data_IF_603906769463
#
_entry.id   IF_603906769463
#
_cell.length_a   1.000
_cell.length_b   1.000
_cell.length_c   1.000
_cell.angle_alpha   90.00
_cell.angle_beta   90.00
_cell.angle_gamma   90.00
#
_symmetry.space_group_name_H-M   'P 1'
#
loop_
_entity.id
_entity.type
_entity.pdbx_description
1 polymer ?
#
# COMPACT_ATOMS: atom_id res chain seq x y z
N UNK A 1 5.85 -59.01 30.69
CA UNK A 1 5.77 -57.56 31.16
C UNK A 1 5.64 -56.58 30.33
N UNK A 2 4.46 -56.72 29.29
CA UNK A 2 4.85 -55.77 28.43
C UNK A 2 4.14 -54.45 28.67
N UNK A 3 4.88 -53.34 29.04
CA UNK A 3 3.61 -52.00 28.77
C UNK A 3 3.56 -51.52 27.20
N UNK A 4 1.65 -51.69 27.13
CA UNK A 4 1.79 -50.83 26.67
C UNK A 4 1.34 -49.25 26.90
N UNK A 5 2.35 -48.05 26.01
CA UNK A 5 1.74 -46.96 26.60
C UNK A 5 0.82 -46.43 25.42
N UNK A 6 -0.74 -46.76 25.79
CA UNK A 6 -1.68 -46.44 25.24
C UNK A 6 -1.43 -44.94 24.81
N UNK A 7 -1.49 -44.61 23.89
CA UNK A 7 -0.91 -43.43 22.92
C UNK A 7 -2.68 -42.25 22.75
N UNK A 8 -2.99 -41.70 23.51
CA UNK A 8 -4.05 -40.76 23.34
C UNK A 8 -4.23 -40.10 22.32
N UNK A 9 -5.19 -40.34 21.20
CA UNK A 9 -5.51 -39.11 20.10
C UNK A 9 -5.49 -37.91 20.35
N UNK A 10 -4.74 -37.09 19.85
CA UNK A 10 -4.64 -35.81 19.94
C UNK A 10 -5.51 -34.91 19.64
N UNK A 11 -6.95 -34.02 20.27
CA UNK A 11 -7.33 -33.66 20.06
C UNK A 11 -7.68 -32.40 19.36
N UNK A 12 -8.27 -32.70 18.15
CA UNK A 12 -8.07 -31.44 17.08
C UNK A 12 -8.15 -30.02 17.73
N UNK A 13 -7.30 -29.13 17.69
CA UNK A 13 -7.29 -27.41 17.90
C UNK A 13 -7.85 -26.67 17.59
N UNK A 14 -9.51 -27.08 17.93
CA UNK A 14 -10.37 -25.78 17.14
C UNK A 14 -9.92 -24.15 17.22
N UNK A 15 -9.37 -24.03 16.34
CA UNK A 15 -9.09 -22.66 15.18
C UNK A 15 -9.87 -21.46 15.94
N UNK A 16 -9.55 -20.38 17.23
CA UNK A 16 -10.76 -19.71 17.22
C UNK A 16 -12.03 -19.16 16.04
N UNK A 17 -12.71 -19.15 16.22
CA UNK A 17 -13.80 -18.79 15.38
C UNK A 17 -13.65 -17.24 15.15
N UNK A 18 -13.18 -17.06 14.05
CA UNK A 18 -13.14 -15.18 13.56
C UNK A 18 -14.64 -14.72 13.26
N UNK A 19 -15.29 -13.80 14.65
CA UNK A 19 -16.06 -13.51 14.50
C UNK A 19 -15.53 -12.34 14.00
N UNK A 20 -16.09 -11.95 12.31
CA UNK A 20 -16.07 -10.75 11.91
C UNK A 20 -16.37 -9.46 12.99
N UNK A 21 -15.52 -8.48 13.43
CA UNK A 21 -15.49 -7.83 14.64
C UNK A 21 -16.77 -7.28 14.13
N UNK A 22 -17.43 -7.21 15.23
CA UNK A 22 -19.11 -6.11 14.80
C UNK A 22 -19.14 -4.76 15.03
N UNK A 23 -19.50 -4.44 14.11
CA UNK A 23 -19.18 -2.76 13.97
C UNK A 23 -20.05 -1.59 15.16
N UNK A 24 -18.98 -2.43 16.36
CA UNK A 24 -19.91 -1.92 17.32
C UNK A 24 -18.36 -0.60 17.60
N UNK A 25 -17.81 -0.24 17.00
CA UNK A 25 -16.77 0.45 17.24
C UNK A 25 -17.65 2.33 17.60
N UNK A 26 -16.76 3.10 17.54
CA UNK A 26 -16.81 4.55 18.97
C UNK A 26 -16.90 5.12 17.14
N UNK A 27 -16.85 4.83 15.99
CA UNK A 27 -16.85 5.83 14.52
C UNK A 27 -17.73 5.07 13.84
N UNK A 28 -18.53 4.80 14.62
CA UNK A 28 -19.74 4.63 13.35
C UNK A 28 -20.58 6.01 13.06
N UNK A 29 -20.73 6.65 11.82
CA UNK A 29 -21.14 7.77 10.67
C UNK A 29 -22.01 7.16 10.86
N UNK A 30 -23.85 7.83 11.14
CA UNK A 30 -24.88 7.52 10.39
C UNK A 30 -25.43 8.81 9.35
N UNK A 31 -24.84 9.80 9.39
CA UNK A 31 -24.94 11.01 8.38
C UNK A 31 -23.89 12.05 7.87
N UNK A 32 -23.83 12.53 7.00
CA UNK A 32 -22.94 13.16 6.60
C UNK A 32 -22.03 14.50 7.79
N UNK A 33 -22.60 14.71 8.50
CA UNK A 33 -22.08 15.67 9.28
C UNK A 33 -21.90 15.59 10.10
N UNK A 34 -22.15 14.33 10.63
CA UNK A 34 -21.71 13.10 11.70
C UNK A 34 -20.10 12.98 11.44
N UNK A 35 -19.95 12.46 10.04
CA UNK A 35 -18.55 12.30 9.24
C UNK A 35 -17.64 13.28 9.11
N UNK A 36 -18.10 14.27 8.31
CA UNK A 36 -17.35 15.52 8.80
C UNK A 36 -16.93 15.79 9.97
N UNK A 37 -17.38 16.11 11.04
CA UNK A 37 -17.09 16.34 12.84
C UNK A 37 -15.77 15.33 12.86
N UNK A 38 -15.84 14.21 12.68
CA UNK A 38 -15.32 12.67 13.13
C UNK A 38 -13.91 12.98 12.12
N UNK A 39 -13.64 13.22 10.69
CA UNK A 39 -13.01 13.38 10.09
C UNK A 39 -11.99 14.48 10.58
N UNK A 40 -12.49 15.84 10.95
CA UNK A 40 -12.37 16.88 11.72
C UNK A 40 -11.68 16.51 13.04
N UNK A 41 -11.56 16.20 13.48
CA UNK A 41 -11.32 15.21 15.07
C UNK A 41 -10.35 14.75 14.68
N UNK A 42 -10.27 13.71 13.72
CA UNK A 42 -9.32 12.68 13.52
C UNK A 42 -8.23 13.36 12.92
N UNK A 43 -8.03 14.55 12.55
CA UNK A 43 -7.13 15.30 11.05
C UNK A 43 -6.07 15.99 11.99
N UNK A 44 -7.22 16.28 13.50
CA UNK A 44 -6.02 16.77 14.53
C UNK A 44 -4.92 16.11 15.57
N UNK A 45 -5.55 14.74 15.14
CA UNK A 45 -4.65 13.59 16.31
C UNK A 45 -3.30 13.35 15.46
N UNK A 46 -2.63 13.28 16.57
CA UNK A 46 -0.89 12.65 16.15
C UNK A 46 -0.84 11.80 15.53
N UNK A 47 -2.16 10.81 16.00
CA UNK A 47 -1.83 8.97 15.63
C UNK A 47 -2.21 8.94 14.47
N UNK A 48 -2.87 9.62 13.34
CA UNK A 48 -2.99 9.82 12.14
C UNK A 48 -1.60 9.38 11.22
N UNK A 49 -1.99 9.14 10.31
CA UNK A 49 -0.10 9.50 8.91
C UNK A 49 0.03 10.82 8.73
N UNK A 50 0.97 11.67 7.80
CA UNK A 50 1.04 13.33 7.72
C UNK A 50 -0.28 13.08 6.73
N UNK A 51 -0.49 12.73 5.64
CA UNK A 51 -0.83 12.90 4.94
C UNK A 51 -2.75 13.04 5.37
N UNK A 52 -3.32 12.89 6.53
CA UNK A 52 -4.44 12.61 7.02
C UNK A 52 -4.33 13.68 8.11
N UNK A 53 -2.79 14.46 8.95
CA UNK A 53 -2.86 15.43 9.70
C UNK A 53 -3.41 16.89 8.79
N UNK A 54 -4.15 17.75 9.82
CA UNK A 54 -4.64 18.97 9.48
C UNK A 54 -3.08 19.82 9.50
N UNK A 55 -2.11 19.60 10.60
CA UNK A 55 -0.96 20.47 10.74
C UNK A 55 0.44 19.38 10.69
N UNK A 56 1.17 19.90 9.17
CA UNK A 56 2.52 18.97 8.97
C UNK A 56 3.70 19.93 9.17
N UNK A 57 5.11 19.16 9.51
CA UNK A 57 6.16 19.97 9.55
C UNK A 57 6.55 20.61 7.66
N UNK A 58 6.70 21.93 7.72
CA UNK A 58 7.37 22.20 6.63
C UNK A 58 8.37 21.22 6.30
N UNK A 59 9.00 20.76 4.80
CA UNK A 59 9.99 20.51 4.56
C UNK A 59 11.15 21.36 3.80
N UNK A 60 12.24 21.18 4.05
CA UNK A 60 13.12 22.24 3.32
C UNK A 60 13.58 21.04 1.59
N UNK A 61 13.70 21.48 0.78
CA UNK A 61 14.43 20.45 -0.25
C UNK A 61 15.12 19.57 -0.52
N UNK A 62 15.30 19.12 0.93
CA UNK A 62 16.19 17.80 0.87
C UNK A 62 15.15 16.67 1.96
N UNK A 63 13.49 17.23 1.91
CA UNK A 63 12.87 17.02 3.05
C UNK A 63 12.62 16.76 3.97
N UNK A 64 13.82 17.68 4.19
CA UNK A 64 14.21 17.48 6.18
C UNK A 64 13.52 18.66 6.92
N UNK A 65 12.88 18.34 8.03
CA UNK A 65 11.64 19.46 8.31
C UNK A 65 12.59 20.58 8.97
N UNK A 66 12.03 21.72 8.87
CA UNK A 66 12.22 23.02 9.26
C UNK A 66 11.64 23.07 10.86
N UNK A 67 12.94 23.55 11.19
CA UNK A 67 12.60 24.40 12.79
C UNK A 67 12.77 25.73 12.86
N UNK A 68 12.13 26.51 13.98
CA UNK A 68 12.10 27.70 14.67
C UNK A 68 13.28 27.82 15.05
N UNK A 69 13.45 29.10 15.76
CA UNK A 69 13.82 29.63 16.21
C UNK A 69 14.75 28.99 17.32
N UNK A 70 13.60 28.33 18.40
CA UNK A 70 13.61 27.75 19.89
C UNK A 70 14.06 26.52 19.59
N UNK A 71 13.91 25.62 18.18
CA UNK A 71 14.08 24.71 17.97
C UNK A 71 12.61 23.53 17.99
N UNK A 72 11.45 24.25 17.52
CA UNK A 72 10.31 23.72 17.49
C UNK A 72 10.08 23.34 15.92
N UNK A 73 9.26 22.18 15.49
CA UNK A 73 8.88 22.20 14.44
C UNK A 73 8.24 23.29 13.72
N UNK A 74 8.44 24.05 12.59
CA UNK A 74 7.62 24.45 11.67
C UNK A 74 6.43 23.95 11.04
N UNK A 75 5.48 24.56 11.20
CA UNK A 75 4.38 23.68 10.69
C UNK A 75 2.99 24.39 9.57
N UNK A 76 2.98 23.69 8.94
CA UNK A 76 1.86 24.26 7.49
C UNK A 76 0.69 23.83 7.74
N UNK A 77 -0.88 23.99 7.70
CA UNK A 77 -1.69 23.78 7.27
C UNK A 77 -2.00 22.68 6.09
N UNK A 78 -2.60 21.29 6.38
CA UNK A 78 -2.93 20.54 5.15
C UNK A 78 -4.38 20.85 4.75
N UNK A 79 -4.56 21.19 3.34
CA UNK A 79 -6.09 21.47 3.01
C UNK A 79 -7.10 20.06 2.92
N UNK A 80 -6.21 19.27 2.52
CA UNK A 80 -6.65 18.16 2.19
C UNK A 80 -7.11 17.20 3.44
N UNK A 81 -6.62 17.25 4.55
CA UNK A 81 -6.48 16.54 5.46
C UNK A 81 -7.77 16.26 6.46
N UNK A 82 -8.80 17.14 6.42
CA UNK A 82 -10.02 16.41 6.51
C UNK A 82 -10.56 15.87 5.61
N UNK A 83 -10.55 15.97 4.33
CA UNK A 83 -11.25 15.06 2.91
C UNK A 83 -10.33 14.07 3.23
N UNK A 84 -9.56 14.06 2.90
CA UNK A 84 -8.72 12.60 3.47
C UNK A 84 -9.24 11.54 4.65
N UNK A 85 -9.69 12.16 5.79
CA UNK A 85 -9.79 11.14 6.88
C UNK A 85 -11.33 10.74 6.49
N UNK A 86 -12.09 11.86 5.66
CA UNK A 86 -13.55 11.62 5.32
C UNK A 86 -13.63 10.36 4.55
N UNK A 87 -12.56 10.67 2.92
CA UNK A 87 -12.38 9.37 2.35
C UNK A 87 -12.08 8.10 3.18
N UNK A 88 -11.23 8.28 3.61
CA UNK A 88 -10.92 6.67 4.75
C UNK A 88 -11.98 6.60 5.92
N UNK A 89 -12.84 7.40 6.61
CA UNK A 89 -13.34 6.84 7.36
C UNK A 89 -14.93 5.93 6.57
N UNK A 90 -15.31 6.45 4.91
CA UNK A 90 -16.18 6.06 4.44
C UNK A 90 -15.81 4.86 3.97
N UNK A 91 -14.83 4.80 3.54
CA UNK A 91 -13.75 3.09 3.50
C UNK A 91 -14.01 1.96 4.67
N UNK A 92 -13.24 2.78 5.60
CA UNK A 92 -13.61 1.92 6.71
C UNK A 92 -15.20 1.38 7.35
N UNK A 93 -15.91 2.14 7.03
CA UNK A 93 -16.69 1.95 7.05
C UNK A 93 -17.85 0.63 6.16
N UNK A 94 -17.42 1.01 4.84
CA UNK A 94 -17.46 0.26 3.95
C UNK A 94 -17.24 -1.54 3.74
N UNK A 95 -15.81 -1.73 4.61
CA UNK A 95 -15.12 -2.59 4.77
C UNK A 95 -15.45 -2.93 6.14
N UNK A 96 -16.12 -2.48 6.86
CA UNK A 96 -16.05 -3.38 8.29
C UNK A 96 -15.13 -2.98 9.19
N UNK A 97 -13.91 -2.02 8.63
CA UNK A 97 -12.62 -1.82 9.78
C UNK A 97 -12.59 -0.71 10.52
N UNK A 98 -11.90 -0.53 11.41
CA UNK A 98 -11.38 0.21 11.76
C UNK A 98 -10.87 2.02 11.48
N UNK A 99 -11.40 2.77 11.47
CA UNK A 99 -10.75 4.08 10.46
C UNK A 99 -9.39 4.19 10.53
N UNK A 100 -8.98 3.90 12.01
CA UNK A 100 -7.34 4.24 12.05
C UNK A 100 -6.68 3.23 11.11
N UNK A 101 -6.63 1.95 11.26
CA UNK A 101 -6.57 0.72 10.57
C UNK A 101 -6.10 1.23 8.75
N UNK A 102 -7.58 1.89 8.43
CA UNK A 102 -7.52 2.32 7.03
C UNK A 102 -6.34 3.16 6.79
N UNK A 103 -6.63 4.36 7.63
CA UNK A 103 -5.50 5.67 7.31
C UNK A 103 -4.14 4.87 7.37
N UNK A 104 -3.83 4.04 8.35
CA UNK A 104 -2.22 3.38 8.93
C UNK A 104 -1.97 2.87 7.51
N UNK A 105 -2.39 2.53 6.55
CA UNK A 105 -2.52 1.57 5.49
C UNK A 105 -2.73 1.43 3.68
N UNK A 106 -3.29 3.20 4.11
CA UNK A 106 -3.44 3.17 2.91
C UNK A 106 -3.33 4.83 2.97
N UNK A 107 -2.24 4.79 1.83
CA UNK A 107 -1.43 5.47 1.29
C UNK A 107 -1.61 6.31 0.34
N UNK A 108 -1.31 8.27 0.10
CA UNK A 108 -1.81 8.93 -1.15
C UNK A 108 -0.22 9.17 -1.56
N UNK A 109 -0.15 8.48 -2.58
CA UNK A 109 1.21 8.63 -3.45
C UNK A 109 0.64 9.55 -5.17
N UNK A 110 0.69 10.62 -4.90
CA UNK A 110 0.60 11.39 -5.84
C UNK A 110 -0.52 11.30 -6.52
N UNK A 111 -1.73 12.13 -5.33
CA UNK A 111 -2.64 11.97 -5.37
C UNK A 111 -3.71 10.80 -5.56
N UNK A 112 -3.07 9.58 -5.63
CA UNK A 112 -4.01 8.15 -5.90
C UNK A 112 -3.41 7.60 -4.48
N UNK A 113 -4.65 6.96 -3.90
CA UNK A 113 -4.96 6.08 -2.68
C UNK A 113 -4.25 4.81 -3.37
N UNK A 114 -3.42 4.04 -2.49
CA UNK A 114 -2.44 2.98 -2.61
C UNK A 114 -2.86 2.38 -0.82
N UNK A 115 -2.89 0.60 -1.09
CA UNK A 115 -2.54 -0.28 -0.07
C UNK A 115 -1.39 -0.70 0.33
N UNK A 116 -1.26 -0.55 1.50
CA UNK A 116 0.14 -1.48 2.04
C UNK A 116 -0.24 -2.56 1.84
N UNK A 117 1.04 -3.60 1.06
CA UNK A 117 1.32 -4.45 1.00
C UNK A 117 0.52 -5.84 1.50
N UNK A 118 0.80 -5.41 3.31
CA UNK A 118 0.97 -5.95 3.92
C UNK A 118 -1.27 -6.26 4.78
N UNK A 119 -1.47 -4.90 4.39
CA UNK A 119 -3.00 -4.79 4.59
C UNK A 119 -3.62 -5.67 3.11
N UNK A 120 -3.10 -5.79 2.49
CA UNK A 120 -3.99 -6.75 1.05
C UNK A 120 -3.81 -8.28 1.77
N UNK A 121 -2.79 -8.64 2.22
CA UNK A 121 -3.24 -10.28 2.87
C UNK A 121 -3.50 -10.11 4.05
N UNK A 122 -3.60 -9.23 4.86
CA UNK A 122 -4.53 -9.42 5.99
C UNK A 122 -6.45 -9.06 5.75
N UNK A 123 -6.33 -8.15 4.50
CA UNK A 123 -8.20 -8.18 3.60
C UNK A 123 -8.41 -9.11 3.11
N UNK A 124 -7.77 -9.98 2.47
CA UNK A 124 -8.29 -11.52 1.76
C UNK A 124 -7.94 -12.08 2.78
N UNK A 125 -6.66 -12.34 3.91
CA UNK A 125 -6.99 -13.37 5.00
C UNK A 125 -8.10 -13.05 5.56
N UNK A 126 -8.86 -12.22 6.43
CA UNK A 126 -10.16 -11.88 6.72
C UNK A 126 -11.19 -11.69 6.14
N UNK A 127 -11.54 -11.87 4.64
CA UNK A 127 -12.73 -11.53 3.96
C UNK A 127 -13.65 -12.63 4.07
N UNK A 128 -13.30 -14.05 4.38
CA UNK A 128 -14.16 -15.47 5.06
C UNK A 128 -14.27 -15.90 3.54
N UNK A 129 -14.02 -15.53 2.47
CA UNK A 129 -14.12 -16.34 1.13
C UNK A 129 -13.33 -17.73 1.05
N UNK A 130 -11.69 -17.57 1.52
CA UNK A 130 -10.56 -18.41 1.30
C UNK A 130 -10.12 -18.69 2.65
N UNK A 131 -9.33 -19.54 2.57
CA UNK A 131 -8.60 -19.98 3.78
C UNK A 131 -7.46 -19.07 3.24
N UNK A 132 -6.66 -19.54 4.74
CA UNK A 132 -5.49 -17.89 4.69
C UNK A 132 -4.41 -18.11 3.61
N UNK A 133 -3.80 -16.82 2.88
CA UNK A 133 -3.41 -16.90 2.18
C UNK A 133 -1.66 -17.93 2.09
N UNK A 134 -1.60 -18.38 1.29
CA UNK A 134 -0.04 -19.35 1.53
C UNK A 134 0.74 -18.66 0.00
N UNK A 135 2.12 -18.68 0.49
CA UNK A 135 3.31 -18.52 -0.46
C UNK A 135 4.20 -19.65 -0.94
N UNK A 136 4.21 -20.26 -1.85
CA UNK A 136 5.11 -21.33 -2.28
C UNK A 136 6.56 -20.12 -3.04
N UNK A 137 7.04 -20.56 -2.58
CA UNK A 137 9.00 -19.89 -2.96
C UNK A 137 9.42 -20.99 -3.83
N UNK A 138 10.02 -20.79 -5.09
CA UNK A 138 11.11 -21.76 -5.50
C UNK A 138 11.97 -21.13 -5.55
N UNK A 139 13.37 -21.71 -5.76
CA UNK A 139 14.87 -21.29 -6.46
C UNK A 139 15.04 -22.09 -7.88
N UNK A 140 15.02 -21.12 -8.70
CA UNK A 140 14.90 -21.90 -10.12
C UNK A 140 16.60 -21.79 -10.56
N UNK A 141 17.53 -21.45 -9.85
CA UNK A 141 18.88 -21.37 -9.62
C UNK A 141 19.11 -19.96 -10.50
N UNK A 142 20.82 -19.89 -10.43
CA UNK A 142 21.16 -18.62 -10.70
C UNK A 142 20.69 -18.17 -12.67
N UNK A 143 20.36 -17.08 -12.58
CA UNK A 143 20.09 -17.15 -14.17
C UNK A 143 20.86 -15.60 -14.34
N UNK A 144 21.03 -15.10 -15.88
CA UNK A 144 21.71 -14.21 -16.32
C UNK A 144 20.57 -13.41 -17.44
N UNK A 145 19.69 -12.28 -16.89
CA UNK A 145 18.92 -11.53 -17.02
C UNK A 145 19.22 -10.21 -18.07
N UNK A 146 19.27 -9.48 -19.04
CA UNK A 146 19.08 -8.57 -20.08
C UNK A 146 18.25 -8.05 -19.56
N UNK A 147 18.08 -6.54 -19.78
CA UNK A 147 17.14 -5.67 -19.35
C UNK A 147 17.27 -4.44 -20.13
N UNK A 148 16.72 -3.33 -20.03
CA UNK A 148 17.01 -2.20 -20.96
C UNK A 148 17.13 -1.01 -19.21
N UNK A 149 18.26 -0.84 -19.17
CA UNK A 149 18.19 0.35 -18.17
C UNK A 149 18.15 1.76 -19.09
N UNK A 150 17.25 2.51 -18.47
CA UNK A 150 16.95 4.03 -18.80
C UNK A 150 17.21 4.59 -17.62
N UNK A 151 18.00 6.08 -18.27
CA UNK A 151 18.19 7.20 -16.98
C UNK A 151 18.10 8.25 -17.99
N UNK A 152 18.18 9.63 -17.07
CA UNK A 152 18.04 10.89 -17.88
C UNK A 152 19.51 11.28 -17.65
N UNK A 153 20.13 11.80 -18.86
CA UNK A 153 21.33 12.54 -18.98
C UNK A 153 21.03 14.23 -19.90
N UNK A 154 21.47 15.34 -18.84
CA UNK A 154 21.20 16.86 -19.54
C UNK A 154 19.54 16.73 -20.47
N UNK A 155 18.59 16.46 -19.83
CA UNK A 155 16.99 16.55 -19.62
C UNK A 155 16.87 15.38 -21.48
N UNK A 156 17.53 14.38 -21.85
CA UNK A 156 16.48 13.39 -22.67
C UNK A 156 16.87 12.17 -21.61
N UNK A 157 15.95 11.49 -22.00
CA UNK A 157 16.01 9.69 -21.89
C UNK A 157 17.06 9.36 -22.76
N UNK A 158 17.96 8.53 -22.00
CA UNK A 158 18.73 7.96 -22.28
C UNK A 158 18.64 6.21 -22.13
N UNK A 159 18.82 5.22 -22.97
CA UNK A 159 18.80 3.96 -22.38
C UNK A 159 19.76 2.69 -23.25
N UNK A 160 20.68 1.51 -22.18
CA UNK A 160 21.42 1.13 -22.09
C UNK A 160 21.12 0.08 -22.38
N UNK A 161 21.65 -1.35 -22.96
CA UNK A 161 21.22 -2.47 -22.49
C UNK A 161 22.16 -2.97 -21.23
N UNK A 162 21.78 -3.65 -20.56
CA UNK A 162 22.72 -4.36 -19.25
C UNK A 162 22.13 -5.52 -18.87
N UNK A 163 22.59 -6.43 -18.22
CA UNK A 163 23.10 -7.80 -18.24
C UNK A 163 23.23 -7.61 -16.27
N UNK A 164 21.89 -8.49 -15.23
CA UNK A 164 22.22 -8.72 -14.18
C UNK A 164 22.26 -10.51 -14.14
N UNK A 165 23.57 -10.82 -13.39
CA UNK A 165 23.24 -12.40 -12.21
C UNK A 165 22.74 -12.07 -11.53
N UNK A 166 21.79 -13.11 -11.08
CA UNK A 166 21.06 -12.90 -9.50
C UNK A 166 20.30 -14.63 -9.88
N UNK A 167 20.00 -15.15 -8.73
CA UNK A 167 19.05 -16.64 -7.97
C UNK A 167 17.54 -15.91 -8.54
N UNK A 168 17.50 -16.65 -9.88
CA UNK A 168 16.03 -16.49 -10.03
C UNK A 168 15.03 -17.05 -8.83
N UNK A 169 14.58 -16.35 -7.66
CA UNK A 169 13.91 -16.69 -7.03
C UNK A 169 11.92 -16.86 -7.36
N UNK A 170 11.30 -17.56 -7.38
CA UNK A 170 9.88 -17.31 -7.80
C UNK A 170 8.78 -17.47 -6.55
N UNK A 171 7.65 -16.64 -6.64
CA UNK A 171 7.08 -16.76 -5.93
C UNK A 171 5.34 -16.92 -6.49
N UNK A 172 4.56 -18.09 -5.47
CA UNK A 172 3.21 -18.19 -6.15
C UNK A 172 1.98 -18.15 -4.50
N UNK A 173 1.37 -16.86 -4.54
CA UNK A 173 0.16 -16.91 -3.46
C UNK A 173 -0.92 -17.99 -3.98
N UNK A 174 -1.36 -18.53 -3.22
CA UNK A 174 -1.91 -19.64 -3.18
C UNK A 174 -3.09 -19.94 -2.18
N UNK A 175 -4.52 -20.29 -2.29
CA UNK A 175 -5.37 -20.65 -1.23
C UNK A 175 -5.99 -21.56 -1.97
N UNK A 176 -7.06 -22.32 -0.94
CA UNK A 176 -8.09 -22.89 -0.87
C UNK A 176 -9.58 -22.22 -0.67
N UNK A 177 -10.44 -21.82 -2.06
CA UNK A 177 -12.10 -21.83 -1.71
C UNK A 177 -12.65 -22.79 -0.61
N UNK A 178 -13.77 -22.29 -0.43
CA UNK A 178 -14.64 -23.26 0.62
C UNK A 178 -15.32 -24.61 -0.10
N UNK A 179 -14.96 -24.60 -1.61
CA UNK A 179 -15.62 -25.97 -1.92
C UNK A 179 -14.16 -26.58 -2.10
N UNK A 180 -12.84 -26.42 -1.78
CA UNK A 180 -11.85 -27.02 -1.96
C UNK A 180 -10.75 -27.11 -2.93
N UNK A 181 -11.31 -25.96 -3.58
CA UNK A 181 -10.52 -25.67 -5.12
C UNK A 181 -9.72 -24.83 -4.47
N UNK A 182 -8.40 -25.44 -5.38
CA UNK A 182 -7.17 -24.52 -5.33
C UNK A 182 -7.05 -23.27 -6.03
N UNK A 183 -7.43 -22.01 -5.31
CA UNK A 183 -6.59 -20.83 -6.36
C UNK A 183 -5.48 -20.19 -6.12
N UNK A 184 -5.03 -19.71 -7.11
CA UNK A 184 -3.46 -18.69 -7.21
C UNK A 184 -2.87 -17.88 -8.24
N UNK A 185 -2.15 -16.84 -7.68
CA UNK A 185 -1.73 -15.66 -8.89
C UNK A 185 -1.18 -16.73 -9.72
N UNK A 186 -0.88 -15.95 -10.52
CA UNK A 186 0.62 -15.56 -11.42
C UNK A 186 2.01 -15.80 -10.76
N UNK A 187 2.91 -16.50 -11.26
CA UNK A 187 4.18 -16.81 -10.59
C UNK A 187 4.83 -15.20 -10.60
N UNK A 188 5.21 -15.05 -9.74
CA UNK A 188 6.28 -13.40 -9.40
C UNK A 188 7.31 -13.94 -9.57
N UNK A 189 8.47 -13.74 -10.52
CA UNK A 189 10.27 -14.39 -10.09
C UNK A 189 10.57 -12.94 -9.98
N UNK A 190 12.39 -12.98 -9.90
CA UNK A 190 13.06 -12.06 -9.84
C UNK A 190 13.59 -11.30 -11.08
N UNK A 191 13.47 -12.73 -12.12
CA UNK A 191 13.78 -12.14 -13.67
C UNK A 191 12.54 -10.98 -14.10
N UNK A 192 11.08 -11.11 -13.51
CA UNK A 192 10.24 -10.26 -13.68
C UNK A 192 10.77 -9.10 -13.19
N UNK A 193 10.77 -8.81 -11.91
CA UNK A 193 11.82 -7.51 -11.06
C UNK A 193 12.67 -6.72 -11.77
N UNK A 194 13.47 -7.75 -12.40
CA UNK A 194 14.70 -7.07 -13.15
C UNK A 194 13.56 -6.64 -14.53
N UNK A 195 13.23 -6.95 -15.38
CA UNK A 195 12.70 -6.63 -16.83
C UNK A 195 11.51 -5.14 -16.50
N UNK A 196 10.72 -5.59 -15.31
CA UNK A 196 9.94 -4.11 -14.95
C UNK A 196 10.49 -3.45 -14.15
N UNK A 197 11.88 -3.04 -14.22
CA UNK A 197 12.62 -1.83 -13.68
C UNK A 197 12.26 -1.98 -12.25
N UNK A 198 11.77 -2.76 -11.02
CA UNK A 198 11.41 -2.87 -9.94
C UNK A 198 12.64 -3.10 -9.24
N UNK A 199 13.87 -3.74 -9.75
CA UNK A 199 15.11 -4.26 -9.13
C UNK A 199 16.14 -3.48 -8.65
N UNK A 200 16.32 -2.62 -10.40
CA UNK A 200 17.22 -1.84 -10.57
C UNK A 200 17.00 -0.06 -9.74
N UNK A 201 16.00 -0.17 -9.07
CA UNK A 201 15.58 1.56 -8.54
C UNK A 201 16.79 1.65 -7.21
N UNK A 202 17.37 2.87 -7.65
CA UNK A 202 17.63 3.40 -5.99
C UNK A 202 17.58 2.82 -4.54
N UNK A 203 17.99 1.65 -3.98
CA UNK A 203 17.18 1.35 -2.53
C UNK A 203 15.98 0.40 -3.08
N UNK A 204 16.02 -0.25 -4.11
CA UNK A 204 15.35 -1.33 -4.20
C UNK A 204 15.15 -2.37 -3.42
N UNK A 205 14.44 -2.54 -2.76
CA UNK A 205 13.72 -3.63 -1.26
C UNK A 205 13.86 -5.41 -2.17
N UNK A 206 13.55 -5.09 -3.37
CA UNK A 206 13.97 -5.94 -4.19
C UNK A 206 15.81 -7.24 -4.44
N UNK A 207 16.48 -6.58 -3.84
CA UNK A 207 17.85 -6.26 -3.91
C UNK A 207 17.98 -6.99 -2.20
N UNK A 208 17.49 -6.81 -1.33
CA UNK A 208 17.71 -6.71 -0.16
C UNK A 208 16.91 -7.38 0.72
N UNK A 209 15.59 -7.38 0.17
CA UNK A 209 14.16 -8.27 0.62
C UNK A 209 13.34 -9.23 -0.19
N UNK A 210 14.26 -9.74 -1.24
CA UNK A 210 13.85 -10.22 -2.45
C UNK A 210 12.54 -11.23 -2.48
N UNK A 211 12.89 -12.43 -1.48
CA UNK A 211 11.25 -13.13 -0.57
C UNK A 211 10.24 -12.30 -0.33
N UNK A 212 10.16 -11.17 0.48
CA UNK A 212 8.99 -10.51 0.95
C UNK A 212 8.19 -9.59 -0.10
N UNK A 213 9.47 -9.25 -0.95
CA UNK A 213 8.54 -8.68 -2.19
C UNK A 213 7.87 -9.32 -2.87
N UNK A 214 8.77 -10.68 -3.19
CA UNK A 214 7.93 -11.75 -4.06
C UNK A 214 6.61 -11.90 -3.40
N UNK A 215 6.66 -12.04 -2.07
CA UNK A 215 5.09 -11.62 -1.44
C UNK A 215 4.03 -11.30 -1.67
N UNK A 216 4.42 -10.25 -1.33
CA UNK A 216 4.10 -8.76 -1.61
C UNK A 216 2.89 -8.83 -3.00
N UNK A 217 4.23 -9.09 -3.94
CA UNK A 217 3.48 -8.62 -5.45
C UNK A 217 2.56 -9.95 -5.46
N UNK A 218 3.24 -10.98 -5.77
CA UNK A 218 2.20 -12.69 -5.06
C UNK A 218 0.87 -12.37 -4.84
N UNK A 219 0.88 -11.59 -3.69
CA UNK A 219 -0.48 -11.63 -2.58
C UNK A 219 -1.59 -10.21 -3.07
N UNK A 220 -0.69 -9.00 -4.71
CA UNK A 220 -1.49 -8.12 -4.91
C UNK A 220 -1.71 -8.29 -6.03
N UNK A 221 -1.16 -9.67 -6.78
CA UNK A 221 -1.81 -10.32 -8.37
C UNK A 221 -3.06 -10.97 -7.57
N UNK A 222 -2.81 -12.13 -6.78
CA UNK A 222 -3.69 -12.47 -6.28
C UNK A 222 -5.08 -12.29 -6.10
N UNK A 223 -5.14 -11.02 -4.89
CA UNK A 223 -6.05 -9.94 -4.61
C UNK A 223 -6.88 -9.38 -5.94
N UNK A 224 -6.27 -9.57 -6.85
CA UNK A 224 -6.75 -8.31 -7.90
C UNK A 224 -7.80 -9.53 -8.93
N UNK A 225 -7.57 -10.43 -9.15
CA UNK A 225 -8.62 -11.17 -9.53
C UNK A 225 -9.18 -12.25 -8.89
N UNK A 226 -9.04 -12.76 -7.59
CA UNK A 226 -9.83 -13.14 -6.59
C UNK A 226 -11.07 -12.38 -5.62
N UNK A 227 -10.39 -11.39 -5.68
CA UNK A 227 -10.33 -10.53 -4.18
C UNK A 227 -10.75 -8.60 -5.09
N UNK A 228 -11.00 -8.38 -5.73
CA UNK A 228 -10.95 -7.09 -6.32
C UNK A 228 -12.27 -6.54 -5.47
N UNK A 229 -13.22 -6.74 -5.20
CA UNK A 229 -14.11 -6.00 -4.23
C UNK A 229 -13.58 -5.80 -3.20
N UNK A 230 -12.81 -6.29 -2.35
CA UNK A 230 -12.50 -5.94 -1.26
C UNK A 230 -11.22 -5.19 -1.55
N UNK A 231 -10.17 -5.18 -2.12
CA UNK A 231 -9.23 -4.58 -2.43
C UNK A 231 -10.04 -2.56 -2.97
N UNK A 232 -11.31 -3.01 -3.52
CA UNK A 232 -11.98 -1.42 -4.10
C UNK A 232 -10.98 -1.35 -5.37
N UNK A 233 -10.88 -1.92 -6.01
CA UNK A 233 -9.85 -1.45 -7.08
C UNK A 233 -8.71 -1.05 -6.66
N UNK A 234 -7.84 -0.67 -5.66
CA UNK A 234 -7.29 0.27 -5.10
C UNK A 234 -5.92 -0.59 -5.35
N UNK A 235 -4.64 -0.67 -6.17
CA UNK A 235 -3.16 -1.16 -5.78
C UNK A 235 -2.78 -1.07 -4.83
N UNK A 236 -1.81 -1.79 -4.76
CA UNK A 236 -0.44 -1.57 -3.72
C UNK A 236 0.06 -0.03 -3.74
N UNK A 237 0.78 0.13 -2.86
CA UNK A 237 1.98 1.14 -2.62
C UNK A 237 2.94 0.80 -3.65
N UNK A 238 3.41 -0.28 -3.54
CA UNK A 238 4.54 -0.65 -4.68
C UNK A 238 4.47 -0.69 -6.16
N UNK A 239 3.31 -0.91 -6.37
CA UNK A 239 2.41 -0.94 -7.66
C UNK A 239 2.55 0.44 -8.11
N UNK A 240 1.89 1.52 -6.88
CA UNK A 240 1.68 2.74 -7.33
C UNK A 240 2.67 3.78 -7.92
N UNK A 241 3.92 2.87 -7.10
CA UNK A 241 5.67 3.89 -6.87
C UNK A 241 5.82 3.34 -8.27
N UNK A 242 5.92 2.31 -9.32
CA UNK A 242 6.14 2.21 -10.15
C UNK A 242 5.89 2.50 -11.46
N UNK A 243 4.30 2.92 -11.27
CA UNK A 243 4.01 3.92 -12.29
C UNK A 243 4.19 5.01 -12.47
N UNK A 244 4.88 5.46 -11.34
CA UNK A 244 5.39 7.36 -11.21
C UNK A 244 6.22 7.40 -11.40
N UNK A 245 7.11 6.32 -11.38
CA UNK A 245 9.01 6.48 -11.90
C UNK A 245 9.21 6.56 -13.61
N UNK A 246 7.65 6.47 -14.41
CA UNK A 246 7.52 6.82 -15.76
C UNK A 246 7.16 7.63 -16.44
N UNK A 247 6.92 8.50 -15.57
CA UNK A 247 6.30 9.98 -16.47
C UNK A 247 7.30 10.91 -15.78
N UNK A 248 7.91 11.36 -16.63
CA UNK A 248 8.21 12.48 -16.75
C UNK A 248 8.04 13.89 -15.92
N UNK A 249 9.19 14.23 -14.86
CA UNK A 249 8.42 15.52 -14.32
C UNK A 249 8.73 16.69 -15.49
N UNK A 250 6.92 17.08 -15.78
CA UNK A 250 7.27 18.25 -16.05
C UNK A 250 7.58 19.12 -15.54
N UNK A 251 8.32 20.12 -15.55
CA UNK A 251 8.86 21.07 -15.02
C UNK A 251 8.52 22.09 -14.41
N UNK A 252 8.32 22.10 -12.97
CA UNK A 252 7.02 23.31 -12.09
C UNK A 252 6.74 24.32 -13.67
N UNK A 253 5.39 24.13 -13.52
CA UNK A 253 4.41 25.36 -14.25
C UNK A 253 4.58 26.49 -13.37
N UNK A 254 5.18 27.29 -13.69
CA UNK A 254 5.00 29.38 -12.37
C UNK A 254 3.46 29.36 -12.81
N UNK A 255 3.28 28.97 -11.18
CA UNK A 255 1.93 29.08 -11.15
C UNK A 255 1.66 30.50 -11.42
N UNK A 256 0.73 30.78 -12.75
CA UNK A 256 0.27 31.80 -13.36
C UNK A 256 -0.63 32.44 -12.26
N UNK A 257 0.21 33.81 -11.70
CA UNK A 257 -0.32 34.93 -10.78
C UNK A 257 -1.99 35.07 -11.17
N UNK A 258 -2.73 35.11 -10.00
CA UNK A 258 -3.89 34.96 -10.23
C UNK A 258 -4.51 36.80 -10.80
N UNK A 259 -4.88 37.09 -11.78
CA UNK A 259 -5.34 37.88 -12.46
C UNK A 259 -6.26 38.89 -11.52
N UNK A 260 -6.04 39.63 -10.67
CA UNK A 260 -6.95 40.78 -10.07
C UNK A 260 -8.02 40.87 -10.93
N UNK A 261 -9.34 39.97 -10.78
CA UNK A 261 -10.43 40.73 -11.34
C UNK A 261 -11.07 41.83 -10.61
N UNK A 262 -11.15 42.88 -11.50
CA UNK A 262 -11.31 44.70 -10.90
C UNK A 262 -13.15 44.40 -10.90
N UNK A 263 -13.80 44.43 -9.67
CA UNK A 263 -15.05 44.58 -9.86
C UNK A 263 -15.09 45.72 -9.84
N UNK A 264 -15.96 46.02 -11.14
CA UNK A 264 -16.79 47.08 -11.57
C UNK A 264 -18.06 48.53 -10.23
N UNK A 265 -17.36 49.38 -9.92
CA UNK A 265 -18.52 49.97 -9.10
C UNK A 265 -19.36 50.17 -9.77
N UNK A 266 -20.77 49.74 -9.86
CA UNK A 266 -22.36 50.47 -9.98
C UNK A 266 -21.86 51.65 -9.19
N UNK A 267 -22.73 53.02 -9.82
CA UNK A 267 -23.08 54.00 -9.48
C UNK A 267 -24.63 54.02 -8.94
#
# INVERSE_FOLDING_TARGET
MSNLAEVMPAMPMQAPATTAPSSNGVFQVTNFNEAINAASFLSGSSLVPTDYRRWVPVKNQYGKAMTNADGTPQLMENPNATSNCLIALNMANRMGYDPLMIMQNLYIIEGRPAWSSQFIIAAINACGKFDPLQFEIVNEGEKEIEYVNSYWENGKKLSNQATVKLENLTCIAWTTDKKGNRLQSDKISMEMAVKEGWYQKNGSKWQTMAGQMLRYRAAAFFGRIYAPEILMGIYSADEVRDFVDVTPETAPQQAAQPKQQQIPCYD
#
